data_IF_765925142033
#
_entry.id   IF_765925142033
#
_cell.length_a   1.000
_cell.length_b   1.000
_cell.length_c   1.000
_cell.angle_alpha   90.00
_cell.angle_beta   90.00
_cell.angle_gamma   90.00
#
_symmetry.space_group_name_H-M   'P 1'
#
loop_
_entity.id
_entity.type
_entity.pdbx_description
1 polymer ?
#
# COMPACT_ATOMS: atom_id res chain seq x y z
N UNK A 1 -2.34 25.70 0.08
CA UNK A 1 -2.56 24.25 1.06
C UNK A 1 -2.62 22.88 -0.35
N UNK A 2 -1.57 23.36 -1.09
CA UNK A 2 -1.87 22.45 -2.74
C UNK A 2 -0.35 21.83 -2.84
N UNK A 3 0.27 21.34 -2.47
CA UNK A 3 1.63 20.15 -2.42
C UNK A 3 1.79 19.16 -2.10
N UNK A 4 1.18 18.72 -1.40
CA UNK A 4 0.86 17.35 -0.86
C UNK A 4 0.13 16.33 -1.87
N UNK A 5 -0.85 16.06 -2.82
CA UNK A 5 -1.34 14.78 -3.31
C UNK A 5 -0.36 14.81 -4.48
N UNK A 6 0.34 15.44 -5.45
CA UNK A 6 1.08 15.36 -6.35
C UNK A 6 2.14 14.45 -6.13
N UNK A 7 2.85 15.03 -4.77
CA UNK A 7 3.81 14.03 -3.78
C UNK A 7 3.91 12.85 -3.85
N UNK A 8 2.60 12.57 -3.41
CA UNK A 8 2.00 11.03 -2.92
C UNK A 8 1.47 10.28 -4.23
N UNK A 9 1.38 10.82 -4.86
CA UNK A 9 0.94 9.88 -6.22
C UNK A 9 1.99 9.81 -7.10
N UNK A 10 3.04 10.36 -7.09
CA UNK A 10 4.26 9.96 -8.16
C UNK A 10 5.29 9.38 -7.92
N UNK A 11 5.21 8.80 -6.47
CA UNK A 11 6.44 8.25 -5.54
C UNK A 11 6.18 7.12 -5.22
N UNK A 12 4.53 6.06 -5.67
CA UNK A 12 4.21 5.05 -5.29
C UNK A 12 4.96 3.87 -6.39
N UNK A 13 4.93 3.51 -7.72
CA UNK A 13 5.41 3.08 -8.07
C UNK A 13 7.42 2.60 -8.73
N UNK A 14 7.67 4.03 -8.09
CA UNK A 14 9.43 3.93 -7.84
C UNK A 14 9.65 3.45 -6.36
N UNK A 15 8.91 3.79 -5.69
CA UNK A 15 9.24 3.24 -4.71
C UNK A 15 8.77 1.79 -4.11
N UNK A 16 7.74 0.99 -5.04
CA UNK A 16 7.54 0.38 -4.83
C UNK A 16 8.93 -1.07 -5.42
N UNK A 17 9.34 -0.05 -6.76
CA UNK A 17 10.37 -0.76 -7.50
C UNK A 17 11.86 -0.67 -6.31
N UNK A 18 11.50 0.63 -5.71
CA UNK A 18 13.47 0.46 -4.50
C UNK A 18 13.47 -0.36 -3.50
N UNK A 19 12.15 -0.71 -3.25
CA UNK A 19 11.92 -1.80 -1.76
C UNK A 19 13.25 -2.55 -2.25
N UNK A 20 13.61 -3.15 -3.40
CA UNK A 20 14.40 -4.38 -3.73
C UNK A 20 16.11 -4.06 -2.69
N UNK A 21 16.16 -3.56 -2.17
CA UNK A 21 17.52 -3.16 -1.70
C UNK A 21 17.76 -3.09 -0.31
N UNK A 22 16.56 -2.25 0.81
CA UNK A 22 17.26 -1.86 1.72
C UNK A 22 16.71 -2.27 2.76
N UNK A 23 17.47 -2.13 4.03
CA UNK A 23 17.14 -2.05 5.34
C UNK A 23 16.10 -2.50 6.32
N UNK A 24 15.58 -2.96 6.68
CA UNK A 24 14.58 -3.40 8.14
C UNK A 24 14.82 -1.45 8.56
N UNK A 25 13.38 -1.04 8.25
CA UNK A 25 13.29 0.75 8.88
C UNK A 25 13.28 1.82 7.57
N UNK A 26 13.13 1.25 5.93
CA UNK A 26 12.98 2.03 5.04
C UNK A 26 11.58 2.73 5.17
N UNK A 27 10.68 1.66 5.50
CA UNK A 27 9.16 2.17 5.16
C UNK A 27 8.38 3.03 6.25
N UNK A 28 9.29 3.20 7.08
CA UNK A 28 8.75 3.41 8.41
C UNK A 28 8.86 4.97 8.31
N UNK A 29 9.63 6.07 7.66
CA UNK A 29 9.37 7.20 7.17
C UNK A 29 7.79 7.49 6.64
N UNK A 30 7.82 6.71 5.43
CA UNK A 30 6.45 6.63 4.77
C UNK A 30 4.92 6.24 6.30
N UNK A 31 5.39 5.05 6.72
CA UNK A 31 4.44 4.93 7.60
C UNK A 31 4.02 5.74 8.71
N UNK A 32 4.82 6.77 9.31
CA UNK A 32 4.79 7.38 10.16
C UNK A 32 4.40 8.92 9.39
N UNK A 33 4.46 9.55 8.17
CA UNK A 33 3.97 10.33 7.44
C UNK A 33 2.07 10.18 7.01
N UNK A 34 2.47 8.89 6.52
CA UNK A 34 0.84 8.69 6.54
C UNK A 34 -0.31 8.21 7.58
N UNK A 35 0.55 7.56 9.20
CA UNK A 35 -0.33 7.72 10.30
C UNK A 35 -0.47 9.32 11.07
N UNK A 36 0.72 9.81 10.95
CA UNK A 36 0.84 11.29 11.31
C UNK A 36 -0.69 12.04 10.56
N UNK A 37 -0.54 12.01 9.16
CA UNK A 37 -1.70 12.74 8.57
C UNK A 37 -2.85 12.26 8.88
N UNK A 38 -2.94 11.04 9.12
CA UNK A 38 -4.42 10.23 10.43
C UNK A 38 -4.81 10.92 11.28
N UNK A 39 -3.66 10.80 12.19
CA UNK A 39 -3.76 11.30 13.33
C UNK A 39 -4.23 12.73 13.55
N UNK A 40 -3.61 13.65 12.71
CA UNK A 40 -4.02 15.31 12.78
C UNK A 40 -5.36 15.68 12.24
N UNK A 41 -5.23 15.11 11.04
CA UNK A 41 -6.48 15.42 9.91
C UNK A 41 -7.35 14.21 9.86
N UNK A 42 -7.56 13.51 9.48
CA UNK A 42 -8.60 12.07 8.97
C UNK A 42 -8.39 10.92 8.10
N UNK A 43 -8.86 9.91 8.40
CA UNK A 43 -8.26 8.74 7.33
C UNK A 43 -8.56 9.67 5.81
N UNK A 44 -8.29 8.93 4.83
CA UNK A 44 -8.34 8.92 3.06
C UNK A 44 -9.11 8.63 3.01
N UNK A 45 -9.90 9.38 1.93
CA UNK A 45 -10.91 9.02 0.53
C UNK A 45 -10.81 8.00 -0.05
N UNK A 46 -11.18 7.61 -0.66
CA UNK A 46 -11.14 6.59 -1.33
C UNK A 46 -10.78 7.20 -2.72
N UNK A 47 -11.20 8.44 -3.11
CA UNK A 47 -10.74 9.03 -3.98
C UNK A 47 -9.44 9.28 -3.95
N UNK A 48 -9.14 9.58 -2.76
CA UNK A 48 -7.33 10.52 -2.32
C UNK A 48 -6.25 9.90 -3.11
N UNK A 49 -6.47 8.22 -2.82
CA UNK A 49 -5.62 7.07 -2.59
C UNK A 49 -6.06 6.02 -3.81
N UNK A 50 -6.99 6.68 -4.59
CA UNK A 50 -7.21 5.88 -6.23
C UNK A 50 -7.63 4.57 -5.55
N UNK A 51 -8.42 4.28 -4.48
CA UNK A 51 -8.85 3.41 -4.38
C UNK A 51 -9.62 2.39 -5.43
N UNK A 52 -9.48 1.06 -5.38
CA UNK A 52 -10.10 0.48 -6.41
C UNK A 52 -10.28 -1.61 -5.96
N UNK A 53 -11.63 -1.80 -5.64
CA UNK A 53 -12.10 -2.72 -5.21
C UNK A 53 -11.28 -4.05 -5.61
N UNK A 54 -10.72 -4.19 -6.61
CA UNK A 54 -9.90 -5.31 -7.12
C UNK A 54 -8.66 -4.83 -7.40
N UNK A 55 -7.47 -5.61 -7.27
CA UNK A 55 -6.04 -5.77 -7.67
C UNK A 55 -6.07 -5.44 -9.31
N UNK A 56 -5.33 -4.70 -10.08
CA UNK A 56 -5.17 -4.55 -11.74
C UNK A 56 -4.04 -5.72 -11.77
N UNK A 57 -4.43 -6.87 -12.60
CA UNK A 57 -3.52 -7.77 -12.96
C UNK A 57 -2.89 -7.25 -14.11
N UNK A 58 -1.40 -7.52 -14.94
CA UNK A 58 -0.56 -9.01 -13.85
C UNK A 58 0.25 -8.66 -12.58
N UNK A 59 0.93 -6.89 -12.90
CA UNK A 59 1.72 -6.75 -11.82
C UNK A 59 1.30 -6.43 -10.16
N UNK A 60 -0.25 -6.30 -9.86
CA UNK A 60 -0.82 -5.73 -8.92
C UNK A 60 -1.24 -6.82 -7.99
N UNK A 61 -0.86 -8.40 -8.62
CA UNK A 61 -2.14 -9.49 -8.45
C UNK A 61 -1.79 -9.66 -6.85
N UNK A 62 -1.18 -9.34 -6.14
CA UNK A 62 -0.39 -9.72 -4.71
C UNK A 62 -0.65 -8.47 -3.80
N UNK A 63 -0.77 -7.28 -4.47
CA UNK A 63 -1.29 -6.48 -3.71
C UNK A 63 -2.40 -6.06 -3.33
N UNK A 64 -2.74 -6.56 -2.23
CA UNK A 64 -4.16 -7.20 -2.26
C UNK A 64 -4.45 -6.38 -0.71
N UNK A 65 -5.43 -5.66 -0.46
CA UNK A 65 -5.81 -5.05 0.90
C UNK A 65 -5.59 -6.19 1.84
N UNK A 66 -5.90 -6.90 2.10
CA UNK A 66 -5.42 -8.23 2.90
C UNK A 66 -4.04 -8.42 3.58
N UNK A 67 -2.85 -8.36 2.02
CA UNK A 67 -1.64 -8.67 2.40
C UNK A 67 -1.36 -7.34 2.57
N UNK A 68 -1.76 -6.05 3.02
CA UNK A 68 -1.60 -4.72 3.35
C UNK A 68 -1.19 -4.76 4.30
N UNK A 69 -0.24 -3.74 5.28
CA UNK A 69 0.38 -3.30 6.72
C UNK A 69 -0.82 -2.66 7.00
N UNK A 70 -1.85 -1.46 6.42
CA UNK A 70 -2.79 -0.91 7.49
C UNK A 70 -4.08 -1.90 7.19
N UNK A 71 -4.17 -2.77 6.95
CA UNK A 71 -5.20 -3.81 6.94
C UNK A 71 -5.97 -4.06 8.31
N UNK A 72 -6.55 -4.21 8.32
CA UNK A 72 -7.80 -4.30 9.48
C UNK A 72 -9.02 -5.17 8.92
N UNK A 73 -8.79 -6.31 9.54
CA UNK A 73 -9.80 -7.69 9.39
C UNK A 73 -10.94 -7.43 10.03
N UNK A 74 -12.49 -7.28 9.42
CA UNK A 74 -12.43 -8.21 7.88
C UNK A 74 -12.60 -7.12 6.85
N UNK A 75 -12.61 -6.25 6.51
CA UNK A 75 -13.60 -5.20 6.02
C UNK A 75 -12.99 -3.88 6.00
N UNK A 76 -12.17 -3.08 7.01
CA UNK A 76 -11.47 -2.10 7.35
C UNK A 76 -10.18 -1.68 7.18
N UNK A 77 -10.11 -0.36 6.99
CA UNK A 77 -8.18 0.12 6.83
C UNK A 77 -7.87 0.83 7.87
N UNK A 78 -6.90 1.40 8.44
CA UNK A 78 -6.64 2.13 9.48
C UNK A 78 -6.51 3.10 8.66
N UNK A 79 -5.87 3.42 7.51
CA UNK A 79 -5.37 4.83 6.90
C UNK A 79 -6.66 5.79 5.94
N UNK A 80 -7.58 4.08 5.05
CA UNK A 80 -8.41 5.09 4.20
C UNK A 80 -10.06 4.59 4.82
N UNK A 81 -11.04 5.63 4.10
CA UNK A 81 -12.24 5.69 4.99
C UNK A 81 -12.83 4.61 4.82
N UNK A 82 -14.29 4.10 4.92
CA UNK A 82 -15.26 3.20 4.37
C UNK A 82 -14.87 2.12 4.67
N UNK A 83 -15.61 1.12 3.99
CA UNK A 83 -15.51 -0.53 4.20
C UNK A 83 -14.44 -0.68 2.82
N UNK A 84 -13.58 -1.49 3.06
CA UNK A 84 -12.08 -2.20 2.25
C UNK A 84 -12.09 -3.71 1.86
N UNK A 85 -12.08 -3.73 0.52
CA UNK A 85 -12.68 -5.29 0.18
C UNK A 85 -11.38 -5.78 0.08
N UNK A 86 -11.10 -7.07 0.80
CA UNK A 86 -10.15 -7.98 1.27
C UNK A 86 -9.11 -8.17 0.05
N UNK A 87 -9.80 -8.07 -1.25
CA UNK A 87 -9.47 -8.16 -2.96
C UNK A 87 -8.76 -6.54 -3.32
N UNK A 88 -9.62 -5.77 -2.56
CA UNK A 88 -8.76 -4.19 -3.27
C UNK A 88 -7.40 -3.80 -3.43
N UNK A 89 -7.21 -2.36 -3.34
CA UNK A 89 -5.80 -1.86 -3.83
C UNK A 89 -5.82 -0.60 -3.87
N UNK A 90 -5.33 0.74 -3.37
CA UNK A 90 -5.04 1.81 -3.34
C UNK A 90 -3.61 2.23 -3.59
N UNK A 91 -3.33 3.58 -3.82
CA UNK A 91 -2.19 4.01 -4.27
C UNK A 91 -1.19 4.05 -3.17
N UNK A 92 -1.29 3.83 -2.32
CA UNK A 92 -0.28 3.71 -1.12
C UNK A 92 -0.21 2.74 -0.33
N UNK A 93 -0.87 1.85 -0.82
CA UNK A 93 -0.63 0.15 -0.47
C UNK A 93 0.52 -0.31 -0.08
N UNK A 94 1.35 -0.50 1.23
CA UNK A 94 2.87 -1.11 1.64
C UNK A 94 3.17 -2.53 2.13
N UNK A 95 3.77 -2.91 1.73
CA UNK A 95 3.63 -4.33 1.97
C UNK A 95 4.12 -4.74 3.88
N UNK A 96 3.65 -6.02 4.19
CA UNK A 96 4.08 -6.45 5.80
C UNK A 96 5.25 -6.51 5.89
N UNK A 97 5.74 -6.03 7.20
CA UNK A 97 7.33 -6.20 7.56
C UNK A 97 7.94 -7.11 7.23
N UNK A 98 7.28 -8.58 6.99
CA UNK A 98 8.11 -9.74 6.70
C UNK A 98 8.12 -10.18 5.29
N UNK A 99 8.11 -9.69 4.23
CA UNK A 99 7.46 -9.47 2.86
C UNK A 99 9.02 -9.27 2.36
N UNK A 100 10.43 -9.75 1.74
CA UNK A 100 11.35 -9.66 1.46
C UNK A 100 10.74 -8.86 -0.01
N UNK A 101 11.31 -7.70 -0.83
CA UNK A 101 11.24 -7.04 -1.17
C UNK A 101 11.51 -7.94 -2.71
N UNK A 102 10.67 -8.32 -3.91
CA UNK A 102 10.74 -8.91 -4.91
C UNK A 102 10.12 -9.95 -5.20
N UNK A 103 9.34 -10.66 -3.73
CA UNK A 103 9.05 -11.53 -3.24
C UNK A 103 7.99 -12.50 -4.30
N UNK A 104 7.20 -11.34 -4.84
CA UNK A 104 6.80 -11.86 -6.16
C UNK A 104 7.43 -12.27 -7.37
N UNK A 105 8.36 -11.82 -7.40
CA UNK A 105 9.40 -12.66 -8.65
C UNK A 105 9.69 -13.92 -8.19
N UNK A 106 9.32 -14.63 -7.21
CA UNK A 106 9.61 -15.90 -6.70
C UNK A 106 8.72 -16.47 -6.61
N UNK A 107 7.73 -15.66 -6.26
CA UNK A 107 6.05 -16.03 -6.31
C UNK A 107 5.13 -16.88 -8.18
N UNK A 108 5.72 -15.56 -8.65
CA UNK A 108 5.38 -15.84 -10.18
C UNK A 108 6.35 -16.49 -10.90
N UNK A 109 7.96 -17.00 -10.39
CA UNK A 109 8.70 -18.01 -10.73
C UNK A 109 8.56 -19.79 -10.60
N UNK A 110 8.00 -19.53 -9.03
CA UNK A 110 7.66 -20.69 -8.62
C UNK A 110 6.29 -21.55 -8.29
N UNK A 111 5.21 -20.36 -9.47
CA UNK A 111 3.96 -20.25 -9.50
C UNK A 111 2.69 -20.61 -8.50
N UNK A 112 3.30 -20.13 -7.61
CA UNK A 112 2.11 -20.21 -6.26
C UNK A 112 1.09 -19.04 -6.44
N UNK A 113 0.47 -18.94 -7.21
CA UNK A 113 -0.37 -17.79 -7.79
C UNK A 113 -1.89 -17.77 -6.87
#
# INVERSE_FOLDING_TARGET
>A
METFLPNLLFKSIGLAAANATIKPGVLEPWIDEITKHVAEEAKFSKSQVAYVPFSPPPVFWDYKCRKCRFWQAPDACEVVEGEIAPRGWCSIWLPPDDKPALSWINELLEGDW
#
